data_IF_765297698796
#
_entry.id   IF_765297698796
#
_cell.length_a   1.000
_cell.length_b   1.000
_cell.length_c   1.000
_cell.angle_alpha   90.00
_cell.angle_beta   90.00
_cell.angle_gamma   90.00
#
_symmetry.space_group_name_H-M   'P 1'
#
loop_
_entity.id
_entity.type
_entity.pdbx_description
1 polymer ?
2 polymer ?
3 water ?
#
# COMPACT_ATOMS: atom_id res chain seq x y z
N UNK A 4 -7.63 18.81 8.85
CA UNK A 4 -6.94 17.53 8.76
C UNK A 4 -7.65 16.62 7.77
N UNK A 5 -6.90 16.06 6.82
CA UNK A 5 -7.48 15.21 5.81
C UNK A 5 -7.82 13.84 6.36
N UNK A 6 -8.70 13.15 5.65
CA UNK A 6 -9.16 11.84 6.05
C UNK A 6 -8.32 10.75 5.42
N UNK A 7 -8.29 9.59 6.09
CA UNK A 7 -7.80 8.37 5.47
C UNK A 7 -8.80 7.89 4.42
N UNK A 8 -8.27 7.39 3.31
CA UNK A 8 -9.03 6.55 2.38
C UNK A 8 -8.55 5.12 2.58
N UNK A 9 -9.44 4.17 2.31
CA UNK A 9 -9.16 2.76 2.50
C UNK A 9 -9.01 2.11 1.13
N UNK A 10 -7.84 1.55 0.86
CA UNK A 10 -7.53 0.90 -0.41
C UNK A 10 -7.46 -0.61 -0.19
N UNK A 11 -7.92 -1.36 -1.17
CA UNK A 11 -7.87 -2.82 -1.10
C UNK A 11 -6.71 -3.29 -1.96
N UNK A 12 -5.79 -4.04 -1.37
CA UNK A 12 -4.66 -4.59 -2.10
C UNK A 12 -4.92 -6.07 -2.33
N UNK A 13 -5.03 -6.44 -3.62
CA UNK A 13 -5.39 -7.80 -4.04
C UNK A 13 -4.16 -8.53 -4.51
N UNK A 14 -3.93 -9.69 -3.92
CA UNK A 14 -2.80 -10.51 -4.28
C UNK A 14 -3.09 -11.42 -5.45
N UNK A 15 -2.03 -12.04 -5.96
CA UNK A 15 -2.17 -12.98 -7.07
C UNK A 15 -3.07 -14.13 -6.71
N UNK A 16 -3.20 -14.44 -5.42
CA UNK A 16 -4.05 -15.52 -4.93
C UNK A 16 -5.45 -15.05 -4.53
N UNK A 17 -5.82 -13.80 -4.85
CA UNK A 17 -7.09 -13.18 -4.52
C UNK A 17 -7.24 -12.80 -3.05
N UNK A 18 -6.22 -12.96 -2.23
CA UNK A 18 -6.27 -12.48 -0.87
C UNK A 18 -6.30 -10.96 -0.88
N UNK A 19 -6.78 -10.38 0.21
CA UNK A 19 -6.91 -8.95 0.33
C UNK A 19 -6.32 -8.46 1.63
N UNK A 20 -5.53 -7.38 1.56
CA UNK A 20 -5.17 -6.59 2.74
C UNK A 20 -5.58 -5.16 2.44
N UNK A 21 -6.30 -4.52 3.34
CA UNK A 21 -6.75 -3.15 3.15
C UNK A 21 -5.79 -2.22 3.90
N UNK A 22 -5.55 -1.05 3.34
CA UNK A 22 -4.67 -0.07 3.93
C UNK A 22 -5.37 1.27 3.95
N UNK A 23 -5.26 1.94 5.07
CA UNK A 23 -5.69 3.32 5.18
C UNK A 23 -4.49 4.26 5.02
N UNK A 24 -4.65 5.20 4.10
CA UNK A 24 -3.61 6.15 3.73
C UNK A 24 -4.27 7.51 3.59
N UNK A 25 -3.52 8.56 3.88
CA UNK A 25 -3.99 9.89 3.56
C UNK A 25 -3.68 10.22 2.10
N UNK A 26 -4.31 11.28 1.58
CA UNK A 26 -4.19 11.59 0.16
C UNK A 26 -2.77 12.00 -0.22
N UNK A 27 -1.96 12.47 0.73
CA UNK A 27 -0.60 12.90 0.47
C UNK A 27 0.46 11.90 0.94
N UNK A 28 0.04 10.72 1.39
CA UNK A 28 1.00 9.70 1.82
C UNK A 28 1.70 9.09 0.61
N UNK A 29 3.02 8.94 0.71
CA UNK A 29 3.76 8.23 -0.32
C UNK A 29 3.52 6.73 -0.23
N UNK A 30 3.20 6.14 -1.36
CA UNK A 30 2.73 4.77 -1.36
C UNK A 30 3.83 3.75 -1.14
N UNK A 31 5.10 4.14 -1.14
CA UNK A 31 6.18 3.24 -0.73
C UNK A 31 5.86 2.59 0.61
N UNK A 32 5.23 3.34 1.49
CA UNK A 32 4.95 2.86 2.82
C UNK A 32 3.97 1.70 2.82
N UNK A 33 2.99 1.80 1.92
CA UNK A 33 2.02 0.73 1.70
C UNK A 33 2.72 -0.47 1.10
N UNK A 34 3.55 -0.23 0.09
CA UNK A 34 4.25 -1.32 -0.57
C UNK A 34 5.13 -2.10 0.42
N UNK A 35 5.85 -1.37 1.28
CA UNK A 35 6.74 -2.03 2.23
C UNK A 35 5.94 -2.85 3.23
N UNK A 36 4.82 -2.29 3.73
CA UNK A 36 4.00 -3.00 4.69
C UNK A 36 3.42 -4.26 4.08
N UNK A 37 2.92 -4.16 2.85
CA UNK A 37 2.35 -5.32 2.18
C UNK A 37 3.40 -6.40 1.99
N UNK A 38 4.57 -6.03 1.47
CA UNK A 38 5.62 -7.02 1.26
C UNK A 38 6.04 -7.68 2.57
N UNK A 39 6.15 -6.89 3.64
CA UNK A 39 6.48 -7.41 4.95
C UNK A 39 5.48 -8.47 5.37
N UNK A 40 4.20 -8.19 5.15
CA UNK A 40 3.15 -9.10 5.59
C UNK A 40 3.05 -10.33 4.71
N UNK A 41 3.51 -10.25 3.48
CA UNK A 41 3.59 -11.40 2.60
C UNK A 41 4.88 -12.18 2.76
N UNK A 42 5.84 -11.62 3.48
CA UNK A 42 7.10 -12.31 3.70
C UNK A 42 8.00 -12.34 2.49
N UNK A 43 7.96 -11.30 1.65
CA UNK A 43 8.80 -11.25 0.44
C UNK A 43 9.44 -9.88 0.35
N UNK A 44 10.54 -9.77 -0.41
CA UNK A 44 11.16 -8.46 -0.60
C UNK A 44 10.25 -7.54 -1.39
N UNK A 45 10.23 -6.26 -1.01
CA UNK A 45 9.39 -5.29 -1.71
C UNK A 45 9.74 -5.25 -3.20
N UNK A 46 11.02 -5.37 -3.55
CA UNK A 46 11.43 -5.26 -4.94
C UNK A 46 11.11 -6.51 -5.76
N UNK A 47 10.53 -7.54 -5.14
CA UNK A 47 10.05 -8.70 -5.88
C UNK A 47 8.64 -8.51 -6.39
N UNK A 48 7.99 -7.41 -6.04
CA UNK A 48 6.59 -7.20 -6.36
C UNK A 48 6.45 -5.94 -7.20
N UNK A 49 5.40 -5.88 -8.00
CA UNK A 49 4.98 -4.63 -8.62
C UNK A 49 3.52 -4.38 -8.28
N UNK A 50 3.21 -3.12 -8.02
CA UNK A 50 1.91 -2.71 -7.52
C UNK A 50 1.27 -1.86 -8.60
N UNK A 51 0.06 -2.22 -8.99
CA UNK A 51 -0.59 -1.53 -10.11
C UNK A 51 -1.91 -0.93 -9.67
N UNK A 52 -2.18 0.26 -10.19
CA UNK A 52 -3.47 0.92 -10.04
C UNK A 52 -4.02 1.13 -11.44
N UNK A 53 -5.15 0.49 -11.73
CA UNK A 53 -5.75 0.51 -13.05
C UNK A 53 -4.71 0.10 -14.10
N UNK A 54 -3.85 -0.86 -13.72
CA UNK A 54 -2.87 -1.40 -14.62
C UNK A 54 -1.58 -0.63 -14.70
N UNK A 55 -1.49 0.53 -14.07
CA UNK A 55 -0.30 1.39 -14.14
C UNK A 55 0.55 1.24 -12.90
N UNK A 56 1.87 1.29 -13.08
CA UNK A 56 2.78 1.05 -11.97
C UNK A 56 2.72 2.18 -10.95
N UNK A 57 2.60 1.79 -9.69
CA UNK A 57 2.63 2.72 -8.56
C UNK A 57 4.07 2.90 -8.13
N UNK A 58 4.54 4.15 -8.19
CA UNK A 58 5.88 4.51 -7.77
C UNK A 58 5.96 4.66 -6.25
N UNK A 59 7.17 4.52 -5.75
CA UNK A 59 7.40 4.75 -4.32
C UNK A 59 6.86 6.10 -3.88
N UNK A 60 7.04 7.13 -4.69
CA UNK A 60 6.62 8.47 -4.27
C UNK A 60 5.33 8.94 -4.91
N UNK A 61 4.61 8.05 -5.59
CA UNK A 61 3.23 8.35 -5.90
C UNK A 61 2.44 8.53 -4.61
N UNK A 62 1.47 9.43 -4.66
CA UNK A 62 0.48 9.58 -3.63
C UNK A 62 -0.90 9.24 -4.17
N UNK A 63 -1.85 8.95 -3.30
CA UNK A 63 -3.23 8.77 -3.79
C UNK A 63 -3.74 9.98 -4.55
N UNK A 64 -3.39 11.19 -4.13
CA UNK A 64 -3.80 12.39 -4.84
C UNK A 64 -3.28 12.38 -6.27
N UNK A 65 -2.00 12.06 -6.46
CA UNK A 65 -1.46 12.03 -7.81
C UNK A 65 -2.17 11.00 -8.67
N UNK A 66 -2.54 9.87 -8.08
CA UNK A 66 -3.13 8.80 -8.86
C UNK A 66 -4.62 8.96 -9.02
N UNK A 67 -5.23 9.94 -8.35
CA UNK A 67 -6.66 10.10 -8.40
C UNK A 67 -7.42 9.02 -7.68
N UNK A 68 -6.82 8.45 -6.64
CA UNK A 68 -7.45 7.37 -5.91
C UNK A 68 -8.53 7.91 -4.99
N UNK A 69 -9.47 7.02 -4.68
CA UNK A 69 -10.59 7.30 -3.82
C UNK A 69 -10.86 6.11 -2.92
N UNK A 70 -11.72 6.34 -1.95
CA UNK A 70 -12.14 5.30 -1.02
C UNK A 70 -12.54 4.04 -1.77
N UNK A 71 -12.01 2.92 -1.31
CA UNK A 71 -12.32 1.57 -1.79
C UNK A 71 -11.74 1.27 -3.17
N UNK A 72 -10.83 2.10 -3.66
CA UNK A 72 -10.11 1.73 -4.88
C UNK A 72 -9.22 0.51 -4.61
N UNK A 73 -8.88 -0.18 -5.69
CA UNK A 73 -8.15 -1.42 -5.67
C UNK A 73 -6.74 -1.21 -6.20
N UNK A 74 -5.77 -1.82 -5.53
CA UNK A 74 -4.41 -2.00 -6.02
C UNK A 74 -4.22 -3.49 -6.27
N UNK A 75 -3.66 -3.84 -7.43
CA UNK A 75 -3.32 -5.23 -7.70
C UNK A 75 -1.83 -5.45 -7.58
N UNK A 76 -1.43 -6.56 -7.00
CA UNK A 76 -0.01 -6.87 -6.82
C UNK A 76 0.34 -8.07 -7.67
N UNK A 77 1.40 -7.93 -8.44
CA UNK A 77 1.95 -8.99 -9.28
C UNK A 77 3.43 -9.16 -8.98
N UNK A 78 4.00 -10.29 -9.42
CA UNK A 78 5.44 -10.44 -9.29
C UNK A 78 6.14 -9.45 -10.23
N UNK A 79 7.27 -8.92 -9.79
CA UNK A 79 8.05 -8.06 -10.65
C UNK A 79 8.48 -8.82 -11.89
N UNK A 80 8.46 -8.12 -13.02
CA UNK A 80 8.75 -8.71 -14.33
C UNK A 80 10.25 -8.86 -14.52
N UNK B 6 -12.40 -19.03 5.83
CA UNK B 6 -12.75 -17.64 5.62
C UNK B 6 -11.75 -16.69 6.24
N UNK B 7 -11.06 -15.90 5.40
CA UNK B 7 -10.15 -14.90 5.93
C UNK B 7 -10.93 -13.77 6.58
N UNK B 8 -10.38 -13.26 7.68
CA UNK B 8 -10.97 -12.13 8.36
C UNK B 8 -10.48 -10.84 7.70
N UNK B 9 -11.23 -9.77 7.92
CA UNK B 9 -10.81 -8.49 7.39
C UNK B 9 -9.51 -8.02 8.02
N UNK B 10 -8.65 -7.43 7.20
CA UNK B 10 -7.37 -6.91 7.62
C UNK B 10 -7.27 -5.47 7.14
N UNK B 11 -7.21 -4.54 8.08
CA UNK B 11 -7.04 -3.13 7.77
C UNK B 11 -5.80 -2.64 8.50
N UNK B 12 -4.83 -2.14 7.74
CA UNK B 12 -3.57 -1.60 8.23
C UNK B 12 -3.58 -0.10 8.00
N UNK B 13 -3.24 0.67 9.03
CA UNK B 13 -3.20 2.12 8.95
C UNK B 13 -1.75 2.53 8.71
N UNK B 14 -1.53 3.26 7.64
CA UNK B 14 -0.22 3.79 7.29
C UNK B 14 -0.19 5.25 7.72
N UNK B 15 0.53 5.54 8.79
CA UNK B 15 0.59 6.93 9.29
C UNK B 15 1.85 7.62 8.79
N UNK B 24 17.82 14.01 16.93
CA UNK B 24 16.92 13.83 18.05
C UNK B 24 17.69 13.89 19.38
N UNK B 25 17.36 14.89 20.18
CA UNK B 25 18.19 15.16 21.35
C UNK B 25 17.97 14.16 22.48
N UNK B 26 16.98 13.27 22.38
CA UNK B 26 16.83 12.24 23.39
C UNK B 26 17.69 11.03 23.10
N UNK B 27 18.34 10.98 21.93
CA UNK B 27 19.10 9.81 21.55
C UNK B 27 20.30 9.61 22.47
N UNK B 28 20.73 8.35 22.56
CA UNK B 28 21.93 8.02 23.32
C UNK B 28 22.97 7.30 22.48
N UNK B 29 22.68 6.99 21.22
CA UNK B 29 23.66 6.40 20.34
C UNK B 29 23.73 7.18 19.04
#
# INVERSE_FOLDING_TARGET
>A
GSKEGEYIKLKVIGQDSSEIHFKVKMTTHLKKLKESYAQRQGVPMNSLRFLFEGQRIADNHTPKELGMEEEDVIEVYQEQTGG
>B
GSGAGEAEERVVVISXXEDXDAENSSSRY
#
